data_IF_081781510658
#
_entry.id   IF_081781510658
#
_cell.length_a   1.000
_cell.length_b   1.000
_cell.length_c   1.000
_cell.angle_alpha   90.00
_cell.angle_beta   90.00
_cell.angle_gamma   90.00
#
_symmetry.space_group_name_H-M   'P 1'
#
loop_
_entity.id
_entity.type
_entity.pdbx_description
1 polymer ?
#
# COMPACT_ATOMS: atom_id res chain seq x y z
N UNK A 1 -21.03 22.94 7.45
CA UNK A 1 -20.52 23.12 6.16
C UNK A 1 -19.25 22.44 5.55
N UNK A 2 -18.53 22.14 4.51
CA UNK A 2 -17.83 21.36 4.67
C UNK A 2 -16.70 22.33 4.45
N UNK A 3 -15.03 21.93 4.68
CA UNK A 3 -13.54 22.46 4.89
C UNK A 3 -14.08 23.14 2.98
N UNK A 4 -13.94 22.90 2.16
CA UNK A 4 -14.55 22.63 0.71
C UNK A 4 -15.05 23.81 0.81
N UNK A 5 -16.37 23.81 0.86
CA UNK A 5 -17.36 25.13 0.41
C UNK A 5 -17.06 26.40 1.51
N UNK A 6 -16.53 26.15 2.45
CA UNK A 6 -15.63 27.43 2.75
C UNK A 6 -14.26 28.19 2.58
N UNK A 7 -13.76 27.27 1.64
CA UNK A 7 -12.79 27.93 0.93
C UNK A 7 -12.81 28.52 -0.13
N UNK A 8 -14.23 28.25 -1.17
CA UNK A 8 -14.86 28.50 -2.00
C UNK A 8 -14.94 30.02 -1.59
N UNK A 9 -15.57 30.32 -0.60
CA UNK A 9 -16.33 31.21 0.21
C UNK A 9 -15.57 32.20 0.40
N UNK A 10 -13.86 32.39 0.91
CA UNK A 10 -12.88 33.01 1.07
C UNK A 10 -12.32 33.23 -0.24
N UNK A 11 -12.42 32.62 -1.02
CA UNK A 11 -11.56 32.83 -2.74
C UNK A 11 -12.20 33.61 -2.98
N UNK A 12 -13.83 33.83 -2.97
CA UNK A 12 -14.61 34.91 -3.63
C UNK A 12 -14.80 36.29 -2.98
N UNK A 13 -13.97 35.96 -1.76
CA UNK A 13 -13.98 37.16 -1.04
C UNK A 13 -12.47 38.06 -0.77
N UNK A 14 -11.77 36.79 -1.19
CA UNK A 14 -10.42 37.82 -1.25
C UNK A 14 -10.60 38.35 -3.04
N UNK A 15 -10.46 37.73 -3.84
CA UNK A 15 -10.98 38.52 -4.65
C UNK A 15 -11.71 39.56 -4.82
N UNK A 16 -12.99 39.55 -4.62
CA UNK A 16 -13.96 40.73 -3.96
C UNK A 16 -13.22 41.82 -3.58
N UNK A 17 -12.28 41.45 -2.28
CA UNK A 17 -11.40 42.66 -2.01
C UNK A 17 -10.11 43.23 -2.77
N UNK A 18 -9.80 42.32 -3.53
CA UNK A 18 -8.50 42.40 -3.82
C UNK A 18 -9.56 43.52 -5.57
N UNK A 19 -10.44 43.68 -5.87
CA UNK A 19 -11.15 44.43 -6.88
C UNK A 19 -11.26 45.72 -6.23
N UNK A 20 -12.22 45.82 -5.14
CA UNK A 20 -12.45 46.95 -4.12
C UNK A 20 -10.89 47.78 -4.04
N UNK A 21 -9.85 47.31 -3.43
CA UNK A 21 -8.00 47.76 -3.54
C UNK A 21 -7.98 48.45 -4.85
N UNK A 22 -8.16 47.83 -5.44
CA UNK A 22 -8.09 48.07 -7.11
C UNK A 22 -8.77 49.52 -7.90
N UNK A 23 -10.45 49.97 -7.06
CA UNK A 23 -10.66 50.98 -7.08
C UNK A 23 -10.18 51.72 -6.27
N UNK A 24 -9.97 51.28 -5.18
CA UNK A 24 -9.15 52.65 -4.03
C UNK A 24 -7.90 53.01 -4.94
N UNK A 25 -7.36 52.25 -5.64
CA UNK A 25 -6.21 53.01 -5.94
C UNK A 25 -6.47 53.58 -7.56
N UNK A 26 -7.27 53.20 -8.05
CA UNK A 26 -8.00 53.68 -9.46
C UNK A 26 -8.01 55.21 -8.99
N UNK A 27 -9.27 55.70 -8.01
CA UNK A 27 -9.94 57.19 -7.41
C UNK A 27 -8.71 58.14 -6.55
N UNK A 28 -7.74 57.17 -5.96
CA UNK A 28 -6.59 57.60 -5.39
C UNK A 28 -5.93 58.70 -6.25
N UNK A 29 -5.00 57.42 -7.35
CA UNK A 29 -4.86 58.23 -8.27
C UNK A 29 -4.98 59.54 -9.21
N UNK A 30 -6.47 59.01 -9.35
CA UNK A 30 -8.07 60.19 -10.33
C UNK A 30 -7.46 61.83 -9.29
N UNK A 31 -7.44 61.56 -7.79
CA UNK A 31 -7.31 62.25 -7.00
C UNK A 31 -5.81 63.32 -6.71
N UNK A 32 -4.68 62.42 -7.20
CA UNK A 32 -3.57 62.99 -6.75
C UNK A 32 -3.48 63.61 -8.47
N UNK A 33 -3.84 63.19 -9.81
CA UNK A 33 -4.00 64.11 -11.10
C UNK A 33 -4.40 65.64 -10.87
N UNK A 34 -5.63 65.68 -10.07
CA UNK A 34 -6.49 66.45 -9.77
C UNK A 34 -5.62 67.52 -9.01
N UNK A 35 -5.60 66.88 -7.79
CA UNK A 35 -4.69 67.90 -6.90
C UNK A 35 -2.80 68.36 -7.32
N UNK A 36 -2.81 67.83 -8.36
CA UNK A 36 -1.55 68.35 -9.16
C UNK A 36 -1.77 69.07 -10.00
N UNK A 37 -3.21 69.34 -11.01
CA UNK A 37 -3.56 70.19 -11.58
C UNK A 37 -3.87 71.53 -10.94
N UNK A 38 -4.71 71.44 -9.69
CA UNK A 38 -4.91 72.72 -9.17
C UNK A 38 -3.47 73.02 -8.11
N UNK A 39 -2.79 72.46 -7.95
CA UNK A 39 -1.30 73.01 -7.37
C UNK A 39 -1.19 74.18 -8.51
N UNK A 40 -1.06 73.65 -9.79
CA UNK A 40 -0.69 73.87 -11.17
C UNK A 40 -1.12 75.53 -11.18
N UNK A 41 -2.31 75.18 -10.90
CA UNK A 41 -2.85 76.94 -11.43
C UNK A 41 -3.27 77.95 -10.20
N UNK A 42 -3.07 77.11 -9.19
CA UNK A 42 -2.45 78.30 -8.15
C UNK A 42 -1.45 79.10 -8.39
N UNK A 43 -0.42 78.24 -8.70
CA UNK A 43 0.98 78.58 -9.52
C UNK A 43 1.31 79.53 -10.16
N UNK A 44 0.26 79.22 -11.53
CA UNK A 44 0.43 79.99 -12.28
C UNK A 44 -0.58 81.64 -11.99
N UNK A 45 -1.60 81.40 -10.88
CA UNK A 45 -2.30 82.45 -10.26
C UNK A 45 -1.20 83.32 -9.98
N UNK A 46 -0.45 82.94 -9.10
CA UNK A 46 0.83 83.58 -8.27
C UNK A 46 1.43 84.27 -9.22
N UNK A 47 1.82 83.97 -10.57
CA UNK A 47 2.54 84.59 -11.49
C UNK A 47 1.79 85.34 -12.19
N UNK A 48 0.83 85.46 -12.44
CA UNK A 48 -0.14 85.94 -13.14
C UNK A 48 -0.24 87.55 -12.79
N UNK A 49 0.04 88.69 -13.41
CA UNK A 49 0.11 90.01 -13.00
C UNK A 49 -1.62 90.99 -13.51
N UNK A 50 -2.01 90.59 -14.00
CA UNK A 50 -3.47 90.90 -14.44
C UNK A 50 -4.71 90.09 -13.19
N UNK A 51 -5.39 90.98 -12.47
CA UNK A 51 -5.93 90.51 -11.85
C UNK A 51 -7.83 89.54 -11.91
N UNK A 52 -7.65 89.77 -13.10
CA UNK A 52 -9.43 89.54 -13.69
C UNK A 52 -8.39 87.82 -14.53
N UNK A 53 -7.20 87.82 -14.87
CA UNK A 53 -6.12 85.81 -14.97
C UNK A 53 -6.31 85.13 -13.69
N UNK A 54 -5.77 86.18 -12.02
CA UNK A 54 -5.48 85.89 -10.97
C UNK A 54 -6.87 85.06 -10.86
N UNK A 55 -8.25 86.05 -10.92
CA UNK A 55 -8.95 85.26 -10.53
C UNK A 55 -9.75 83.97 -11.02
N UNK A 56 -9.37 84.07 -12.92
CA UNK A 56 -9.77 83.08 -13.45
C UNK A 56 -8.75 81.23 -12.97
N UNK A 57 -7.77 81.54 -12.45
CA UNK A 57 -6.65 80.32 -12.51
C UNK A 57 -7.23 80.37 -11.12
N UNK A 58 -7.98 81.26 -9.86
CA UNK A 58 -7.95 80.53 -8.15
C UNK A 58 -9.15 79.62 -8.77
N UNK A 59 -9.94 80.06 -9.54
CA UNK A 59 -11.20 79.51 -9.88
C UNK A 59 -10.83 78.18 -10.55
N UNK A 60 -10.46 77.92 -11.50
CA UNK A 60 -10.28 76.87 -12.03
C UNK A 60 -9.34 75.57 -11.26
N UNK A 61 -8.20 76.44 -10.15
CA UNK A 61 -7.61 75.59 -8.79
C UNK A 61 -8.80 74.88 -8.36
N UNK A 62 -9.82 75.99 -7.76
CA UNK A 62 -10.75 75.85 -6.88
C UNK A 62 -11.87 74.28 -7.43
N UNK A 63 -12.24 74.41 -8.39
CA UNK A 63 -12.62 73.27 -9.53
C UNK A 63 -11.89 71.96 -9.43
N UNK A 64 -10.41 72.04 -9.37
CA UNK A 64 -9.33 70.77 -9.38
C UNK A 64 -9.45 70.15 -8.26
N UNK A 65 -9.56 71.36 -7.13
CA UNK A 65 -10.25 70.85 -5.43
C UNK A 65 -10.91 69.98 -5.38
N UNK A 66 -12.29 70.47 -5.64
CA UNK A 66 -13.41 70.09 -5.49
C UNK A 66 -13.56 68.64 -6.11
N UNK A 67 -12.81 68.91 -7.47
CA UNK A 67 -12.77 67.22 -8.15
C UNK A 67 -12.35 65.97 -7.16
N UNK A 68 -10.77 66.63 -6.91
CA UNK A 68 -10.30 65.81 -6.09
C UNK A 68 -10.54 65.45 -4.75
N UNK A 69 -11.00 65.97 -4.45
CA UNK A 69 -12.17 65.99 -3.07
C UNK A 69 -13.48 65.04 -2.91
N UNK A 70 -13.85 65.17 -4.39
CA UNK A 70 -14.59 63.74 -4.61
C UNK A 70 -14.34 62.23 -5.00
N UNK A 71 -12.98 62.49 -5.79
CA UNK A 71 -12.29 61.36 -5.55
C UNK A 71 -11.88 60.78 -4.43
N UNK A 72 -10.67 61.56 -3.86
CA UNK A 72 -10.74 61.08 -2.37
C UNK A 72 -11.82 60.49 -1.74
N UNK A 73 -12.97 61.19 -1.84
CA UNK A 73 -14.35 60.31 -1.23
C UNK A 73 -14.56 59.13 -1.70
N UNK A 74 -15.00 58.80 -3.18
CA UNK A 74 -14.83 57.63 -3.39
C UNK A 74 -14.00 56.97 -3.59
N UNK A 75 -12.55 56.78 -3.03
CA UNK A 75 -11.79 56.22 -2.72
C UNK A 75 -11.88 55.71 -1.38
N UNK A 76 -12.62 56.73 -0.35
CA UNK A 76 -12.92 56.57 0.96
C UNK A 76 -14.10 55.42 1.28
N UNK A 77 -15.14 55.39 0.22
CA UNK A 77 -15.88 54.63 0.34
C UNK A 77 -15.77 52.73 -0.29
N UNK A 78 -14.88 53.24 -1.07
CA UNK A 78 -13.87 51.78 -1.64
C UNK A 78 -13.28 51.16 -0.42
N UNK A 79 -12.20 52.16 -0.04
CA UNK A 79 -11.91 51.14 1.22
C UNK A 79 -12.25 51.00 2.28
N UNK A 80 -13.85 51.24 2.71
CA UNK A 80 -14.36 50.71 3.47
C UNK A 80 -15.05 49.56 3.30
N UNK A 81 -15.58 49.49 1.98
CA UNK A 81 -15.81 48.14 1.20
C UNK A 81 -14.31 46.93 1.49
N UNK A 82 -13.46 47.62 0.97
CA UNK A 82 -12.48 46.79 0.88
C UNK A 82 -12.21 46.60 2.30
N UNK A 83 -11.66 47.10 2.77
CA UNK A 83 -11.80 46.81 4.94
C UNK A 83 -13.32 45.83 5.36
N UNK A 84 -14.32 45.78 4.86
CA UNK A 84 -15.73 44.91 5.14
C UNK A 84 -14.93 43.44 4.63
N UNK A 85 -14.71 43.28 2.95
CA UNK A 85 -14.34 42.24 2.90
C UNK A 85 -13.10 41.32 3.45
N UNK A 86 -12.26 42.39 3.74
CA UNK A 86 -11.09 42.06 4.84
C UNK A 86 -11.34 41.09 6.09
N UNK A 87 -12.18 41.66 6.26
CA UNK A 87 -13.10 41.09 8.28
C UNK A 87 -13.59 39.89 7.81
N UNK A 88 -14.44 39.85 7.15
CA UNK A 88 -15.16 38.58 6.07
C UNK A 88 -13.89 37.75 5.57
N UNK A 89 -13.13 37.78 5.08
CA UNK A 89 -11.89 36.65 4.29
C UNK A 89 -11.68 36.09 5.95
N UNK A 90 -11.09 37.29 6.79
CA UNK A 90 -10.64 36.78 8.26
C UNK A 90 -11.10 35.89 8.73
N UNK A 91 -12.43 36.38 9.11
CA UNK A 91 -13.61 34.85 10.19
C UNK A 91 -13.61 34.39 9.42
N UNK A 92 -13.50 34.07 7.54
CA UNK A 92 -13.47 32.89 6.68
C UNK A 92 -12.26 31.74 7.32
N UNK A 93 -11.19 32.32 6.90
CA UNK A 93 -10.03 31.57 7.05
C UNK A 93 -9.56 31.06 8.57
N UNK A 94 -10.65 32.04 10.04
CA UNK A 94 -10.86 31.02 11.13
C UNK A 94 -11.56 29.76 11.41
N UNK A 95 -12.50 29.66 10.73
CA UNK A 95 -13.68 28.83 9.91
C UNK A 95 -13.33 27.87 9.68
N UNK A 96 -12.34 27.82 8.06
CA UNK A 96 -11.29 27.01 7.42
C UNK A 96 -10.81 26.31 8.55
N UNK A 97 -9.78 27.15 9.22
CA UNK A 97 -8.80 26.40 9.95
C UNK A 97 -9.47 25.54 11.13
N UNK A 98 -10.75 25.77 11.56
CA UNK A 98 -11.38 24.48 12.41
C UNK A 98 -12.00 23.80 11.87
N UNK A 99 -12.47 23.91 10.76
CA UNK A 99 -12.89 22.93 10.33
C UNK A 99 -12.38 22.00 9.41
N UNK A 100 -10.64 22.17 9.15
CA UNK A 100 -9.87 21.07 8.66
C UNK A 100 -9.47 20.62 9.27
N UNK A 101 -8.62 21.04 10.87
CA UNK A 101 -8.56 20.46 11.61
C UNK A 101 -9.89 19.55 12.87
N UNK A 102 -11.29 20.17 12.55
CA UNK A 102 -12.13 19.25 12.96
C UNK A 102 -11.87 17.87 12.02
N UNK A 103 -11.72 17.71 10.61
CA UNK A 103 -11.76 16.81 9.46
C UNK A 103 -10.29 15.74 10.01
N UNK A 104 -9.25 16.72 10.21
CA UNK A 104 -8.11 15.81 10.33
C UNK A 104 -8.53 14.99 11.25
N UNK A 105 -8.96 15.36 12.78
CA UNK A 105 -9.23 14.74 13.65
C UNK A 105 -9.92 13.70 13.97
N UNK A 106 -11.45 13.86 13.10
CA UNK A 106 -12.55 12.67 12.76
C UNK A 106 -11.37 11.63 12.40
N UNK A 107 -10.98 11.80 11.43
CA UNK A 107 -10.30 11.02 10.63
C UNK A 107 -8.91 9.66 10.79
N UNK A 108 -8.34 10.59 12.22
CA UNK A 108 -7.17 10.08 13.03
C UNK A 108 -7.98 9.21 14.15
N UNK A 109 -9.09 9.70 14.79
CA UNK A 109 -10.06 9.27 15.41
C UNK A 109 -10.30 7.75 14.84
N UNK A 110 -11.05 8.01 13.70
CA UNK A 110 -11.22 6.95 12.93
C UNK A 110 -10.29 5.54 12.96
N UNK A 111 -9.01 6.13 12.07
CA UNK A 111 -8.00 5.76 11.95
C UNK A 111 -7.28 4.81 13.25
N UNK A 112 -7.36 5.58 14.14
CA UNK A 112 -6.94 4.91 15.59
C UNK A 112 -7.82 3.96 16.34
N UNK A 113 -9.31 4.03 16.04
CA UNK A 113 -10.17 3.16 16.20
C UNK A 113 -10.15 1.82 15.32
N UNK A 114 -9.77 1.86 14.26
CA UNK A 114 -9.93 0.89 13.39
C UNK A 114 -8.31 0.20 13.76
N UNK A 115 -7.29 0.49 13.76
CA UNK A 115 -6.14 0.01 14.28
C UNK A 115 -6.05 -0.48 15.63
N UNK A 116 -7.05 0.29 16.86
CA UNK A 116 -7.04 -0.58 17.78
C UNK A 116 -7.99 -2.05 17.88
N UNK A 117 -8.92 -2.35 17.09
CA UNK A 117 -10.01 -3.20 16.40
C UNK A 117 -9.10 -4.30 16.40
N UNK A 118 -8.42 -3.76 15.13
CA UNK A 118 -7.50 -5.25 14.06
C UNK A 118 -6.31 -5.35 15.14
N UNK A 119 -5.67 -4.93 16.19
CA UNK A 119 -5.02 -5.59 17.10
C UNK A 119 -5.63 -6.55 17.67
N UNK A 120 -6.75 -6.03 18.27
CA UNK A 120 -7.31 -6.64 18.98
C UNK A 120 -8.19 -8.13 18.42
N UNK A 121 -8.76 -7.59 17.33
CA UNK A 121 -8.32 -9.00 16.77
C UNK A 121 -7.63 -9.86 16.44
N UNK A 122 -6.80 -9.48 15.67
CA UNK A 122 -5.14 -10.31 15.67
C UNK A 122 -4.68 -11.11 17.06
N UNK A 123 -4.88 -10.22 17.86
CA UNK A 123 -4.64 -10.72 19.19
C UNK A 123 -5.32 -11.94 19.92
N UNK A 124 -6.68 -11.79 19.26
CA UNK A 124 -7.57 -12.89 19.75
C UNK A 124 -7.44 -13.99 18.77
N UNK A 125 -7.35 -13.81 17.64
CA UNK A 125 -6.76 -15.04 16.93
C UNK A 125 -5.77 -15.64 16.60
N UNK A 126 -4.40 -14.96 16.98
CA UNK A 126 -3.17 -15.46 17.97
C UNK A 126 -3.25 -16.13 19.39
N UNK A 127 -4.37 -15.88 19.90
CA UNK A 127 -4.94 -16.53 21.51
C UNK A 127 -5.58 -17.60 21.41
N UNK A 128 -6.71 -17.62 20.26
CA UNK A 128 -7.40 -18.99 19.88
C UNK A 128 -6.34 -19.87 19.12
N UNK A 129 -5.12 -19.51 18.08
CA UNK A 129 -4.19 -20.36 17.78
C UNK A 129 -3.31 -21.09 18.36
N UNK A 130 -2.81 -20.13 19.59
CA UNK A 130 -1.93 -20.99 20.62
C UNK A 130 -2.73 -21.66 21.43
N UNK A 131 -4.15 -21.83 21.64
CA UNK A 131 -4.48 -22.89 22.39
C UNK A 131 -4.84 -24.22 21.55
N UNK A 132 -5.60 -24.17 20.00
CA UNK A 132 -5.10 -24.79 19.28
C UNK A 132 -4.08 -25.52 19.12
N UNK A 133 -3.04 -25.02 18.96
CA UNK A 133 -1.73 -25.74 18.92
C UNK A 133 -1.25 -26.41 19.96
N UNK A 134 -1.39 -25.95 20.79
CA UNK A 134 -1.07 -26.40 22.63
C UNK A 134 -2.08 -27.97 22.76
N UNK A 135 -3.21 -27.74 22.61
CA UNK A 135 -4.16 -28.88 22.47
C UNK A 135 -4.12 -29.44 21.52
N UNK A 136 -3.55 -30.07 20.22
CA UNK A 136 -3.01 -30.75 19.57
C UNK A 136 -1.51 -31.54 19.78
N UNK A 137 -0.76 -30.51 20.46
CA UNK A 137 0.61 -30.91 20.96
C UNK A 137 0.33 -31.85 22.17
N UNK A 138 -0.55 -31.69 22.76
CA UNK A 138 -1.15 -32.61 24.15
C UNK A 138 -1.70 -33.75 23.14
N UNK A 139 -2.40 -33.84 22.80
CA UNK A 139 -3.18 -34.91 21.98
C UNK A 139 -2.05 -35.81 21.41
N UNK A 140 -1.23 -35.12 20.39
CA UNK A 140 -0.02 -35.97 19.71
C UNK A 140 1.24 -36.50 20.66
N UNK A 141 1.28 -35.53 21.55
CA UNK A 141 1.89 -36.49 23.00
C UNK A 141 1.83 -37.54 23.42
N UNK A 142 0.24 -37.55 24.05
CA UNK A 142 -0.40 -38.79 24.37
C UNK A 142 -0.36 -39.76 23.73
N UNK A 143 -0.58 -39.63 22.31
CA UNK A 143 -1.14 -40.52 21.24
C UNK A 143 0.35 -41.95 20.91
N UNK A 144 1.27 -40.40 20.39
CA UNK A 144 2.64 -41.25 20.76
C UNK A 144 3.27 -41.88 22.33
N UNK A 145 2.60 -41.59 23.11
CA UNK A 145 3.21 -42.65 24.63
C UNK A 145 2.46 -43.71 24.49
N UNK A 146 0.78 -43.99 23.56
CA UNK A 146 0.09 -45.14 23.64
C UNK A 146 0.80 -45.77 22.36
N UNK A 147 1.46 -45.36 21.76
CA UNK A 147 2.02 -46.40 19.91
C UNK A 147 3.33 -47.08 20.69
N UNK A 148 2.35 -48.53 20.20
CA UNK A 148 3.26 -49.64 20.88
C UNK A 148 4.79 -49.07 20.03
N UNK A 149 6.07 -49.90 20.61
CA UNK A 149 7.25 -50.03 19.89
C UNK A 149 7.41 -50.99 18.41
N UNK A 150 7.78 -50.47 17.44
CA UNK A 150 7.49 -51.21 16.66
C UNK A 150 8.18 -52.67 16.50
N UNK A 151 7.50 -53.99 16.52
CA UNK A 151 7.67 -55.04 16.43
C UNK A 151 9.36 -55.25 15.65
N UNK A 152 10.51 -55.91 15.87
CA UNK A 152 11.77 -56.19 15.14
C UNK A 152 11.21 -56.83 13.74
N UNK A 153 11.26 -56.93 13.12
CA UNK A 153 11.31 -57.96 11.60
C UNK A 153 12.31 -58.07 10.85
N UNK A 154 12.65 -59.11 10.66
CA UNK A 154 13.52 -59.50 9.54
C UNK A 154 13.30 -58.63 8.05
N UNK A 155 14.59 -58.54 7.86
CA UNK A 155 14.78 -57.39 6.28
C UNK A 155 13.84 -58.86 5.32
N UNK A 156 12.94 -58.80 4.49
CA UNK A 156 12.64 -59.19 3.63
C UNK A 156 13.29 -58.92 1.97
N UNK A 157 14.15 -59.48 1.53
CA UNK A 157 14.54 -59.32 0.02
C UNK A 157 13.87 -59.97 -0.75
N UNK A 158 13.07 -59.77 -1.73
CA UNK A 158 13.11 -60.27 -3.10
C UNK A 158 13.95 -59.96 -4.43
N UNK A 159 14.61 -60.98 -4.73
CA UNK A 159 15.65 -60.55 -5.79
C UNK A 159 14.86 -60.81 -7.34
N UNK A 160 14.87 -60.83 -8.32
CA UNK A 160 14.45 -61.03 -9.44
C UNK A 160 15.04 -60.72 -10.64
N UNK A 161 15.53 -61.96 -11.37
CA UNK A 161 16.79 -62.34 -12.59
C UNK A 161 15.75 -62.25 -13.65
N UNK A 162 15.58 -61.51 -14.54
CA UNK A 162 15.04 -61.52 -16.28
C UNK A 162 16.33 -61.72 -17.09
N UNK A 163 16.38 -62.73 -17.61
CA UNK A 163 17.64 -63.37 -18.53
C UNK A 163 16.53 -63.62 -19.72
N UNK A 164 16.62 -62.96 -20.92
CA UNK A 164 16.21 -63.37 -22.34
C UNK A 164 17.65 -63.77 -22.83
N UNK A 165 18.17 -65.00 -23.42
CA UNK A 165 18.96 -65.28 -23.95
C UNK A 165 20.22 -65.08 -23.78
N UNK A 166 21.10 -65.49 -22.93
CA UNK A 166 22.12 -66.32 -22.96
C UNK A 166 23.73 -65.25 -22.55
N UNK A 167 23.56 -63.95 -22.66
CA UNK A 167 24.23 -63.00 -22.17
C UNK A 167 24.44 -62.29 -21.19
N UNK A 168 23.97 -62.41 -20.04
CA UNK A 168 23.74 -61.75 -18.74
C UNK A 168 23.98 -62.37 -17.54
N UNK A 169 24.84 -62.00 -16.66
CA UNK A 169 25.80 -61.85 -16.04
C UNK A 169 24.55 -62.30 -14.57
N UNK A 170 23.19 -61.73 -14.86
CA UNK A 170 22.54 -61.84 -13.59
C UNK A 170 22.53 -63.05 -12.52
N UNK A 171 23.14 -64.22 -13.08
CA UNK A 171 23.84 -65.26 -12.17
C UNK A 171 24.57 -64.59 -11.14
N UNK A 172 26.07 -64.02 -11.90
CA UNK A 172 27.13 -63.38 -11.03
C UNK A 172 26.36 -63.01 -10.09
N UNK A 173 25.60 -61.61 -9.88
CA UNK A 173 24.91 -60.96 -9.46
C UNK A 173 24.07 -61.61 -7.93
N UNK A 174 23.31 -62.32 -8.82
CA UNK A 174 22.74 -63.11 -7.62
C UNK A 174 23.41 -63.71 -6.22
N UNK A 175 24.37 -64.15 -7.39
CA UNK A 175 25.60 -65.21 -6.45
C UNK A 175 26.46 -64.40 -5.30
N UNK A 176 26.78 -62.68 -5.88
CA UNK A 176 27.29 -61.66 -4.89
C UNK A 176 26.89 -61.62 -3.86
N UNK A 177 25.21 -61.47 -4.19
CA UNK A 177 24.62 -60.57 -3.60
C UNK A 177 24.16 -61.76 -2.50
N UNK A 178 23.86 -62.97 -2.69
CA UNK A 178 23.73 -64.43 -1.78
C UNK A 178 24.97 -64.52 -0.70
N UNK A 179 26.52 -64.31 -1.26
CA UNK A 179 27.78 -64.31 -0.64
C UNK A 179 27.63 -63.52 0.70
N UNK A 180 27.30 -61.79 0.04
CA UNK A 180 27.23 -60.81 1.14
C UNK A 180 26.05 -60.61 1.81
N UNK A 181 25.29 -61.50 1.63
CA UNK A 181 24.24 -61.74 2.51
C UNK A 181 24.40 -62.68 4.05
N UNK A 182 25.16 -63.91 2.86
CA UNK A 182 25.83 -64.58 4.11
C UNK A 182 26.66 -64.32 4.65
N UNK A 183 28.03 -63.25 4.69
CA UNK A 183 29.13 -62.58 5.28
C UNK A 183 28.74 -61.88 6.22
N UNK A 184 27.14 -61.22 6.42
CA UNK A 184 27.00 -59.73 6.86
C UNK A 184 26.69 -60.34 8.62
N UNK A 185 26.60 -59.39 9.41
CA UNK A 185 26.81 -59.46 10.85
C UNK A 185 25.32 -60.34 11.26
N UNK A 186 24.46 -59.46 10.62
CA UNK A 186 23.27 -60.05 11.11
C UNK A 186 21.96 -60.55 9.71
N UNK A 187 23.09 -62.28 9.10
CA UNK A 187 22.36 -62.98 8.56
C UNK A 187 21.13 -63.57 8.80
N UNK A 188 20.45 -63.30 9.79
CA UNK A 188 19.39 -64.00 11.01
C UNK A 188 18.33 -63.24 10.42
N UNK A 189 18.51 -61.81 10.69
CA UNK A 189 18.40 -60.75 10.34
C UNK A 189 17.49 -60.77 8.93
N UNK A 190 17.70 -60.96 7.84
CA UNK A 190 17.89 -61.38 6.16
C UNK A 190 16.99 -62.41 5.58
N UNK A 191 15.65 -62.30 5.33
CA UNK A 191 15.18 -63.55 4.51
C UNK A 191 15.47 -62.83 2.57
N UNK A 192 15.91 -63.51 2.10
CA UNK A 192 15.97 -63.15 0.89
C UNK A 192 15.51 -64.38 0.28
N UNK A 193 14.54 -64.38 -0.47
CA UNK A 193 14.24 -64.87 -2.00
C UNK A 193 14.28 -64.95 -3.84
N UNK A 194 14.98 -65.70 -4.07
CA UNK A 194 15.50 -65.49 -5.19
C UNK A 194 15.39 -66.05 -6.76
N UNK A 195 14.41 -65.52 -7.57
CA UNK A 195 14.07 -65.89 -8.82
C UNK A 195 14.78 -65.94 -9.46
N UNK A 196 15.71 -66.39 -10.58
CA UNK A 196 16.82 -66.31 -12.06
C UNK A 196 16.14 -66.02 -12.87
N UNK A 197 14.84 -66.76 -13.60
CA UNK A 197 14.32 -66.39 -14.62
C UNK A 197 12.84 -65.88 -14.10
N UNK A 198 12.31 -65.05 -13.49
CA UNK A 198 11.22 -64.36 -12.98
C UNK A 198 10.58 -64.23 -13.87
N UNK A 199 9.52 -64.49 -14.14
CA UNK A 199 7.97 -63.77 -14.89
C UNK A 199 7.16 -63.21 -13.94
N UNK A 200 6.42 -61.98 -15.05
CA UNK A 200 5.36 -60.98 -14.34
C UNK A 200 4.89 -61.80 -13.30
N UNK A 201 4.04 -63.04 -13.51
CA UNK A 201 3.83 -63.52 -12.46
C UNK A 201 4.37 -63.89 -11.39
N UNK A 202 5.53 -64.42 -11.15
CA UNK A 202 6.74 -64.69 -10.13
C UNK A 202 6.83 -63.48 -9.20
N UNK A 203 6.84 -62.44 -9.99
CA UNK A 203 6.98 -61.15 -9.23
C UNK A 203 5.48 -61.08 -8.44
N UNK A 204 4.34 -61.06 -9.07
CA UNK A 204 3.06 -60.67 -8.26
C UNK A 204 2.79 -61.74 -7.53
N UNK A 205 3.11 -62.77 -7.23
CA UNK A 205 3.20 -63.36 -6.04
C UNK A 205 4.00 -63.65 -5.11
N UNK A 206 5.18 -62.48 -5.68
CA UNK A 206 6.17 -62.61 -4.55
C UNK A 206 5.79 -61.77 -3.86
N UNK A 207 5.55 -60.29 -4.05
CA UNK A 207 5.02 -59.20 -3.96
C UNK A 207 3.71 -59.70 -2.59
N UNK A 208 2.61 -60.52 -3.16
CA UNK A 208 1.97 -60.42 -2.18
C UNK A 208 1.56 -61.92 -0.88
N UNK A 209 2.79 -62.86 -1.01
CA UNK A 209 3.11 -63.87 -0.10
C UNK A 209 4.50 -63.28 0.22
N UNK A 210 5.87 -62.67 -0.28
CA UNK A 210 6.54 -62.86 0.77
C UNK A 210 6.98 -61.29 1.35
N UNK A 211 5.60 -60.21 1.21
CA UNK A 211 5.79 -58.86 1.58
C UNK A 211 6.81 -58.59 1.87
N UNK A 212 8.08 -58.47 0.72
CA UNK A 212 9.05 -57.88 0.64
C UNK A 212 9.34 -56.25 1.33
N UNK A 213 10.09 -56.14 1.85
CA UNK A 213 10.62 -54.68 2.40
C UNK A 213 11.62 -53.96 1.20
N UNK A 214 12.23 -55.36 0.47
CA UNK A 214 13.18 -54.37 -0.45
C UNK A 214 12.82 -55.64 -1.62
N UNK A 215 13.00 -55.13 -3.06
CA UNK A 215 12.70 -55.96 -4.46
C UNK A 215 13.93 -55.27 -5.34
N UNK A 216 14.63 -56.13 -5.40
CA UNK A 216 15.80 -55.86 -5.75
C UNK A 216 15.63 -56.50 -7.58
N UNK A 217 15.51 -55.56 -9.11
CA UNK A 217 16.02 -56.68 -10.12
C UNK A 217 16.68 -56.61 -10.36
N UNK A 218 17.25 -57.35 -11.68
CA UNK A 218 18.58 -57.85 -11.92
C UNK A 218 17.96 -58.17 -13.61
N UNK A 219 18.25 -57.64 -14.79
CA UNK A 219 17.99 -57.29 -15.91
C UNK A 219 17.64 -56.52 -16.75
N UNK A 220 17.80 -56.69 -18.53
CA UNK A 220 18.09 -55.23 -19.34
C UNK A 220 15.99 -54.89 -19.04
N UNK A 221 15.83 -53.50 -18.95
CA UNK A 221 14.95 -52.81 -19.23
C UNK A 221 14.78 -52.57 -20.77
N UNK A 222 14.24 -53.20 -21.56
CA UNK A 222 13.41 -52.99 -23.13
C UNK A 222 13.07 -51.37 -22.45
N UNK A 223 13.79 -50.70 -23.45
CA UNK A 223 13.73 -48.94 -23.65
C UNK A 223 12.32 -48.91 -24.34
N UNK A 224 11.20 -49.72 -23.99
CA UNK A 224 9.76 -49.61 -24.41
C UNK A 224 9.39 -48.59 -23.29
N UNK A 225 9.92 -47.11 -23.30
CA UNK A 225 8.83 -46.15 -23.22
C UNK A 225 8.10 -45.91 -24.18
N UNK A 226 7.46 -46.57 -24.62
CA UNK A 226 5.74 -45.82 -24.69
C UNK A 226 5.58 -44.85 -24.09
N UNK A 227 5.96 -43.44 -25.38
CA UNK A 227 5.29 -42.01 -24.89
C UNK A 227 4.03 -42.60 -24.79
N UNK A 228 3.24 -42.63 -23.76
CA UNK A 228 2.24 -42.75 -22.99
C UNK A 228 1.58 -41.32 -22.46
N UNK A 229 1.37 -40.28 -23.16
CA UNK A 229 0.77 -39.32 -22.73
C UNK A 229 -0.54 -39.61 -22.06
N UNK A 230 -0.64 -39.55 -20.94
CA UNK A 230 -2.11 -39.02 -20.15
C UNK A 230 -2.09 -39.30 -18.62
#
# INVERSE_FOLDING_TARGET
MSASSIRSQLERKTRARADAEKKVGEFRSKEAAKRTKATSEREAAAKATNPTTVKSRLRAAARYEDDANKAAKEAGTWSTTAAKHSREAADLQVKLAKAEQSERDAVEKTRKREQEQAERRAASERRSFENRLSTAEQQVRTALRDLRAPKPEPLRVLLLGASSEGDLRVGREQERILAAVRSATHRDLVKLEVHPAATADILLNGLTRFHPHVVHFSGHSSADSEDVTW
#
